data_IF_080966715488
#
_entry.id   IF_080966715488
#
_cell.length_a   1.000
_cell.length_b   1.000
_cell.length_c   1.000
_cell.angle_alpha   90.00
_cell.angle_beta   90.00
_cell.angle_gamma   90.00
#
_symmetry.space_group_name_H-M   'P 1'
#
loop_
_entity.id
_entity.type
_entity.pdbx_description
1 polymer ?
#
# COMPACT_ATOMS: atom_id res chain seq x y z
N UNK A 1 0.00 -17.41 -14.79
CA UNK A 1 0.17 -17.13 -16.25
C UNK A 1 1.18 -16.84 -16.22
N UNK A 2 1.71 -15.74 -15.83
CA UNK A 2 2.77 -14.90 -16.11
C UNK A 2 4.24 -16.01 -15.96
N UNK A 3 4.36 -16.66 -14.95
CA UNK A 3 5.28 -17.69 -14.70
C UNK A 3 5.41 -19.32 -15.53
N UNK A 4 4.18 -19.54 -15.38
CA UNK A 4 3.98 -20.23 -16.80
C UNK A 4 4.53 -20.56 -18.23
N UNK A 5 4.45 -18.80 -18.55
CA UNK A 5 4.72 -18.09 -19.83
C UNK A 5 6.21 -18.21 -19.95
N UNK A 6 6.68 -17.98 -18.94
CA UNK A 6 8.44 -17.79 -18.55
C UNK A 6 9.02 -19.95 -18.82
N UNK A 7 8.73 -20.77 -18.52
CA UNK A 7 8.75 -21.88 -18.71
C UNK A 7 8.38 -22.16 -19.87
N UNK A 8 7.50 -21.76 -21.10
CA UNK A 8 6.73 -22.46 -21.75
C UNK A 8 8.67 -22.29 -23.04
N UNK A 9 8.78 -22.80 -24.13
CA UNK A 9 9.78 -22.86 -24.85
C UNK A 9 9.47 -21.67 -26.02
N UNK A 10 9.94 -20.61 -25.97
CA UNK A 10 9.71 -19.48 -27.30
C UNK A 10 10.35 -19.79 -27.97
N UNK A 11 9.90 -19.58 -29.70
CA UNK A 11 10.46 -19.20 -30.84
C UNK A 11 11.91 -18.09 -30.67
N UNK A 12 11.35 -16.83 -30.19
CA UNK A 12 11.96 -15.77 -30.00
C UNK A 12 12.73 -16.00 -28.85
N UNK A 13 14.15 -15.61 -28.51
CA UNK A 13 14.84 -15.65 -27.50
C UNK A 13 15.01 -13.87 -26.78
N UNK A 14 15.45 -13.27 -28.44
CA UNK A 14 14.98 -11.41 -27.85
C UNK A 14 13.35 -11.21 -27.18
N UNK A 15 12.79 -11.44 -27.57
CA UNK A 15 11.18 -11.43 -27.34
C UNK A 15 11.16 -12.28 -25.34
N UNK A 16 11.89 -13.22 -25.30
CA UNK A 16 11.49 -13.86 -23.90
C UNK A 16 12.37 -13.34 -22.75
N UNK A 17 13.78 -12.73 -23.71
CA UNK A 17 14.44 -11.79 -22.96
C UNK A 17 13.71 -10.50 -22.42
N UNK A 18 13.10 -9.70 -23.47
CA UNK A 18 12.19 -8.53 -23.02
C UNK A 18 11.12 -8.82 -21.89
N UNK A 19 10.68 -10.14 -22.12
CA UNK A 19 9.39 -10.55 -21.32
C UNK A 19 9.66 -11.07 -20.12
N UNK A 20 11.11 -11.45 -19.25
CA UNK A 20 11.69 -11.87 -18.56
C UNK A 20 12.35 -11.13 -18.11
N UNK A 21 12.94 -9.75 -18.36
CA UNK A 21 12.97 -8.22 -17.82
C UNK A 21 12.05 -7.40 -17.32
N UNK A 22 10.88 -7.57 -17.86
CA UNK A 22 9.72 -6.45 -17.22
C UNK A 22 8.72 -7.57 -16.51
N UNK A 23 8.34 -8.71 -16.78
CA UNK A 23 7.24 -9.70 -15.75
C UNK A 23 7.85 -10.86 -14.95
N UNK A 24 9.39 -10.93 -15.27
CA UNK A 24 10.48 -11.65 -14.13
C UNK A 24 10.30 -11.54 -12.54
N UNK A 25 9.41 -10.24 -12.40
CA UNK A 25 9.26 -9.55 -10.79
C UNK A 25 8.18 -9.23 -10.42
N UNK A 26 6.97 -9.34 -11.42
CA UNK A 26 5.52 -9.41 -11.15
C UNK A 26 5.35 -10.63 -9.85
N UNK A 27 5.89 -11.85 -9.62
CA UNK A 27 5.74 -12.83 -8.84
C UNK A 27 5.85 -12.34 -7.08
N UNK A 28 6.99 -10.91 -7.33
CA UNK A 28 7.63 -11.09 -6.13
C UNK A 28 6.50 -9.71 -5.60
N UNK A 29 6.18 -8.53 -6.61
CA UNK A 29 5.63 -8.02 -6.32
C UNK A 29 4.07 -8.66 -5.96
N UNK A 30 3.39 -8.76 -6.55
CA UNK A 30 1.86 -9.65 -6.24
C UNK A 30 1.95 -9.97 -4.71
N UNK A 31 3.52 -11.27 -4.34
CA UNK A 31 3.32 -11.58 -2.87
C UNK A 31 3.40 -10.54 -2.17
N UNK A 32 4.49 -9.23 -2.34
CA UNK A 32 4.45 -8.19 -1.20
C UNK A 32 2.75 -7.46 -1.04
N UNK A 33 2.57 -7.57 -2.29
CA UNK A 33 1.06 -6.63 -2.29
C UNK A 33 0.09 -7.40 -0.92
N UNK A 34 0.08 -8.73 -1.22
CA UNK A 34 -0.65 -9.89 -0.66
C UNK A 34 -0.37 -9.49 0.76
N UNK A 35 1.01 -9.86 1.39
CA UNK A 35 1.72 -9.32 2.61
C UNK A 35 1.38 -8.24 3.05
N UNK A 36 1.56 -7.21 2.34
CA UNK A 36 1.51 -5.62 2.27
C UNK A 36 -0.30 -6.02 3.16
N UNK A 37 -1.38 -6.12 1.82
CA UNK A 37 -2.94 -6.02 2.39
C UNK A 37 -3.00 -6.98 3.84
N UNK A 38 -2.63 -8.27 3.91
CA UNK A 38 -3.04 -8.50 5.39
C UNK A 38 -2.34 -8.09 5.99
N UNK A 39 -1.24 -7.73 6.48
CA UNK A 39 -0.92 -6.74 7.81
C UNK A 39 -1.50 -6.00 7.88
N UNK A 40 -1.38 -4.43 6.88
CA UNK A 40 -2.25 -3.72 6.61
C UNK A 40 -3.94 -3.39 7.59
N UNK A 41 -4.71 -4.45 6.54
CA UNK A 41 -6.39 -4.86 7.12
C UNK A 41 -6.39 -5.10 8.52
N UNK A 42 -5.30 -5.94 9.06
CA UNK A 42 -5.92 -6.64 10.26
C UNK A 42 -5.38 -5.51 10.85
N UNK A 43 -4.08 -4.95 10.62
CA UNK A 43 -4.08 -3.32 11.77
C UNK A 43 -5.25 -2.64 11.49
N UNK A 44 -5.74 -2.38 10.53
CA UNK A 44 -6.90 -1.41 10.20
C UNK A 44 -7.90 -1.47 10.88
N UNK A 45 -8.37 -2.84 10.79
CA UNK A 45 -9.68 -3.30 11.89
C UNK A 45 -9.65 -3.15 13.22
N UNK A 46 -8.06 -3.84 13.91
CA UNK A 46 -7.91 -3.80 15.26
C UNK A 46 -7.99 -2.11 15.76
N UNK A 47 -7.17 -1.22 14.81
CA UNK A 47 -7.22 0.40 15.07
C UNK A 47 -8.65 0.67 15.47
N UNK A 48 -9.43 0.88 14.28
CA UNK A 48 -10.51 1.41 13.91
C UNK A 48 -11.43 0.80 15.43
N UNK A 49 -11.47 -0.60 15.83
CA UNK A 49 -12.08 -1.48 17.33
C UNK A 49 -11.83 -0.08 18.20
N UNK A 50 -10.14 -0.33 18.66
CA UNK A 50 -9.35 0.56 19.77
C UNK A 50 -10.06 1.68 19.93
N UNK A 51 -10.01 2.84 18.75
CA UNK A 51 -10.34 4.19 18.77
C UNK A 51 -11.75 4.01 19.05
N UNK A 52 -12.55 3.50 18.23
CA UNK A 52 -14.13 3.71 18.64
C UNK A 52 -14.61 3.06 19.92
N UNK A 53 -14.29 2.21 20.30
CA UNK A 53 -14.22 1.78 21.81
C UNK A 53 -14.05 2.83 22.99
N UNK A 54 -12.54 3.39 22.43
CA UNK A 54 -12.66 4.74 23.56
C UNK A 54 -13.19 6.20 23.11
N UNK A 55 -13.80 6.19 22.46
CA UNK A 55 -14.50 7.21 21.71
C UNK A 55 -16.05 7.53 22.02
N UNK A 56 -16.49 6.39 22.54
CA UNK A 56 -17.81 6.26 23.08
C UNK A 56 -18.72 6.11 21.48
N UNK A 57 -18.49 6.18 20.20
CA UNK A 57 -18.97 5.90 18.78
C UNK A 57 -20.06 7.14 18.55
N UNK A 58 -19.39 8.23 19.07
CA UNK A 58 -20.31 9.38 18.63
C UNK A 58 -20.29 9.63 17.27
N UNK A 59 -21.75 9.97 16.88
CA UNK A 59 -21.62 9.85 15.47
C UNK A 59 -21.18 10.93 14.85
N UNK A 60 -20.45 12.12 15.65
CA UNK A 60 -19.90 13.48 15.19
C UNK A 60 -18.45 13.19 15.01
N UNK A 61 -18.17 12.43 15.37
CA UNK A 61 -16.56 12.17 15.49
C UNK A 61 -15.97 10.63 14.64
N UNK A 62 -17.16 10.62 13.79
CA UNK A 62 -16.80 9.20 12.87
C UNK A 62 -15.34 9.17 12.13
N UNK A 63 -15.34 10.84 11.93
CA UNK A 63 -14.14 10.77 10.78
C UNK A 63 -12.77 10.53 11.62
N UNK A 64 -12.93 11.14 12.82
CA UNK A 64 -11.44 10.75 13.37
C UNK A 64 -11.23 9.45 13.77
N UNK A 65 -12.05 8.40 13.36
CA UNK A 65 -11.22 6.93 13.84
C UNK A 65 -10.79 6.34 12.57
N UNK A 66 -11.96 6.96 11.40
CA UNK A 66 -11.62 6.66 10.04
C UNK A 66 -10.61 6.50 9.50
N UNK A 67 -9.73 8.24 9.84
CA UNK A 67 -8.97 8.64 9.10
C UNK A 67 -7.97 7.84 9.89
N UNK A 68 -8.10 8.00 11.53
CA UNK A 68 -6.79 7.31 12.12
C UNK A 68 -6.91 5.79 11.55
N UNK A 69 -7.56 5.01 11.53
CA UNK A 69 -7.28 3.74 11.06
C UNK A 69 -6.55 3.38 9.39
N UNK A 70 -7.21 4.46 8.85
CA UNK A 70 -6.60 4.34 7.30
C UNK A 70 -5.38 4.63 7.18
N UNK A 71 -4.89 6.24 7.72
CA UNK A 71 -3.56 6.95 8.33
C UNK A 71 -2.41 5.43 8.59
N UNK A 72 -2.74 5.29 9.60
CA UNK A 72 -1.98 4.42 10.53
C UNK A 72 -1.84 2.66 9.65
N UNK A 73 -2.88 2.65 8.76
CA UNK A 73 -3.02 1.04 8.15
C UNK A 73 -1.91 1.64 6.52
N UNK A 74 -1.85 2.35 6.09
CA UNK A 74 -0.99 2.92 5.24
C UNK A 74 0.23 3.33 5.31
N UNK A 75 0.83 3.44 6.42
CA UNK A 75 2.28 3.30 6.97
C UNK A 75 2.46 2.00 7.05
N UNK A 76 1.84 0.88 7.45
CA UNK A 76 2.29 -0.12 7.25
C UNK A 76 2.35 -0.99 5.93
N UNK A 77 0.81 -0.32 5.50
CA UNK A 77 1.37 -0.99 3.83
C UNK A 77 2.24 -0.83 2.69
N UNK A 78 2.74 0.68 3.05
CA UNK A 78 3.95 1.45 2.37
C UNK A 78 5.10 0.59 2.94
N UNK A 79 5.43 0.91 3.62
CA UNK A 79 6.77 -0.36 4.36
C UNK A 79 6.92 -1.56 4.11
N UNK A 80 5.48 -2.55 4.96
CA UNK A 80 6.02 -3.93 4.23
C UNK A 80 6.02 -3.47 2.85
N UNK A 81 5.07 -3.16 1.44
CA UNK A 81 5.48 -3.74 0.56
C UNK A 81 6.47 -3.22 0.00
N UNK A 82 6.83 -1.85 0.02
CA UNK A 82 8.65 -1.50 -0.48
C UNK A 82 9.59 -2.11 0.11
N UNK A 83 9.20 -2.68 1.20
CA UNK A 83 10.85 -3.63 1.83
C UNK A 83 10.73 -4.88 1.21
N UNK A 84 9.43 -5.14 0.64
CA UNK A 84 9.69 -6.66 0.30
C UNK A 84 9.69 -6.73 -1.28
N UNK A 85 8.91 -5.83 -2.13
CA UNK A 85 8.71 -5.94 -3.27
C UNK A 85 10.44 -4.99 -3.86
N UNK A 86 11.01 -3.96 -3.30
CA UNK A 86 12.21 -3.44 -3.76
C UNK A 86 13.16 -3.73 -2.78
N UNK A 87 13.32 -3.91 -1.30
CA UNK A 87 14.39 -4.49 -0.37
C UNK A 87 15.05 -5.26 -1.17
N UNK A 88 13.89 -6.57 -0.65
CA UNK A 88 14.41 -8.39 -1.08
C UNK A 88 14.12 -8.26 -2.54
N UNK A 89 13.01 -8.37 -2.71
CA UNK A 89 12.78 -8.37 -4.25
C UNK A 89 13.54 -8.12 -5.18
N UNK A 90 14.11 -6.43 -5.50
CA UNK A 90 15.47 -5.99 -6.03
C UNK A 90 16.39 -6.20 -5.70
N UNK A 91 16.35 -6.62 -4.65
CA UNK A 91 17.98 -6.95 -3.72
C UNK A 91 18.17 -5.33 -3.20
N UNK A 92 17.44 -4.10 -3.37
CA UNK A 92 17.97 -3.51 -3.38
C UNK A 92 19.14 -2.81 -1.32
N UNK A 93 18.25 -3.90 -0.68
CA UNK A 93 19.21 -4.00 0.60
C UNK A 93 21.07 -3.99 0.85
N UNK A 94 20.90 -4.92 -0.35
CA UNK A 94 22.17 -5.78 -0.81
C UNK A 94 23.22 -4.65 -1.69
N UNK A 95 22.49 -3.77 -2.37
CA UNK A 95 22.77 -2.19 -2.77
C UNK A 95 24.01 -0.91 -2.14
N UNK A 96 25.11 -0.87 -2.12
CA UNK A 96 25.38 0.61 -1.35
C UNK A 96 24.37 1.39 -1.32
N UNK A 97 23.89 2.13 -0.11
CA UNK A 97 22.69 3.03 -0.49
C UNK A 97 21.62 2.54 -1.01
N UNK A 98 21.16 1.23 -1.33
CA UNK A 98 19.86 0.73 -1.40
C UNK A 98 18.67 0.84 -0.22
N UNK A 99 19.31 0.86 1.38
CA UNK A 99 18.78 0.75 2.62
C UNK A 99 18.00 2.77 2.30
N UNK A 100 18.34 3.73 2.17
CA UNK A 100 18.30 5.35 1.85
C UNK A 100 17.24 5.30 0.72
N UNK A 101 17.39 4.84 -0.34
CA UNK A 101 16.75 4.48 -1.03
C UNK A 101 14.80 4.08 -0.78
N UNK A 102 14.85 2.54 -0.10
CA UNK A 102 13.92 2.19 0.09
C UNK A 102 13.15 3.07 1.29
N UNK A 103 14.07 3.62 2.22
CA UNK A 103 13.22 4.11 3.34
C UNK A 103 12.54 5.64 2.57
N UNK A 104 13.52 6.34 2.01
CA UNK A 104 13.15 7.71 0.86
C UNK A 104 11.63 7.37 0.19
N UNK A 105 11.56 6.18 -0.56
CA UNK A 105 10.56 5.66 -0.96
C UNK A 105 9.32 5.49 -0.10
N UNK A 106 9.08 4.80 1.01
CA UNK A 106 8.59 4.38 1.77
C UNK A 106 7.78 5.91 2.69
N UNK A 107 8.62 6.78 3.28
CA UNK A 107 8.65 8.38 3.41
C UNK A 107 7.61 8.68 2.33
N UNK A 108 8.29 9.18 1.43
CA UNK A 108 8.01 9.97 0.04
C UNK A 108 6.09 9.13 -0.39
N UNK A 109 6.03 8.35 -0.66
CA UNK A 109 4.94 7.76 -1.14
C UNK A 109 3.61 7.81 0.17
N UNK A 110 4.18 7.77 1.87
CA UNK A 110 3.58 7.66 2.72
C UNK A 110 2.93 9.21 2.72
N UNK A 111 3.61 10.01 2.53
CA UNK A 111 3.34 11.59 2.21
C UNK A 111 2.42 12.23 1.72
N UNK A 112 2.95 11.22 0.00
CA UNK A 112 2.12 11.74 -0.74
C UNK A 112 0.50 11.17 -0.23
N UNK A 113 0.49 9.71 0.12
CA UNK A 113 -0.93 8.78 0.15
C UNK A 113 -1.59 10.25 0.90
N UNK A 114 -0.75 10.47 2.39
CA UNK A 114 -1.37 10.98 3.53
C UNK A 114 -1.54 12.18 3.32
N UNK A 115 -1.38 13.41 2.41
CA UNK A 115 -1.35 14.02 1.81
C UNK A 115 -2.88 14.19 1.23
N UNK A 116 -3.29 13.02 -0.05
CA UNK A 116 -3.88 12.54 -0.74
C UNK A 116 -5.08 12.59 0.21
N UNK A 117 -5.33 11.91 1.19
CA UNK A 117 -6.21 11.45 1.82
C UNK A 117 -6.64 12.75 3.11
N UNK A 118 -6.00 13.77 3.63
CA UNK A 118 -6.09 14.56 4.37
C UNK A 118 -6.84 15.70 3.23
N UNK A 119 -6.67 15.65 2.22
CA UNK A 119 -7.65 16.64 1.29
C UNK A 119 -8.60 16.01 0.77
N UNK A 120 -9.09 14.64 0.74
CA UNK A 120 -9.90 14.35 0.34
C UNK A 120 -11.26 14.05 1.68
N UNK A 121 -10.51 13.76 3.11
CA UNK A 121 -11.58 13.99 4.02
C UNK A 121 -11.96 15.50 4.04
N UNK A 122 -11.86 16.39 3.91
CA UNK A 122 -12.51 17.72 4.10
C UNK A 122 -13.55 18.02 2.71
N UNK A 123 -13.19 17.39 1.48
CA UNK A 123 -14.64 17.34 0.83
C UNK A 123 -15.52 16.25 0.38
N UNK A 124 -15.20 15.33 1.14
CA UNK A 124 -16.10 14.25 1.71
C UNK A 124 -16.64 15.09 2.68
N UNK A 125 -16.54 15.55 3.36
CA UNK A 125 -17.71 16.22 4.62
C UNK A 125 -18.04 17.26 3.83
N UNK A 126 -17.77 18.07 3.30
CA UNK A 126 -18.64 19.06 2.20
C UNK A 126 -19.64 18.77 1.38
N UNK A 127 -19.28 17.70 0.60
CA UNK A 127 -20.09 16.83 -0.34
C UNK A 127 -21.55 15.95 0.55
N UNK A 128 -21.02 15.47 1.67
CA UNK A 128 -22.34 14.55 2.86
C UNK A 128 -22.86 15.30 3.76
N UNK A 129 -22.68 16.75 4.04
CA UNK A 129 -23.17 17.50 4.33
C UNK A 129 -24.46 18.10 3.55
N UNK A 130 -24.56 17.85 2.43
CA UNK A 130 -25.63 18.76 1.24
C UNK A 130 -26.97 17.25 1.45
N UNK A 131 -26.51 16.36 1.64
CA UNK A 131 -27.59 14.69 1.69
C UNK A 131 -28.30 14.92 3.12
N UNK A 132 -28.13 15.55 4.06
CA UNK A 132 -29.11 15.60 5.23
C UNK A 132 -30.09 16.80 5.39
N UNK A 133 -30.51 17.26 4.19
CA UNK A 133 -31.33 18.42 3.84
C UNK A 133 -32.65 18.46 3.54
N UNK A 134 -32.82 16.72 3.01
CA UNK A 134 -33.80 16.75 1.68
C UNK A 134 -34.71 15.14 2.62
#
# INVERSE_FOLDING_TARGET
MIILTMYLPAYDEEMQRAYRMLLGQTPVFVFGSLVAYLCSQSWDVWIFHKIRGRFCGNPKRRWIWNNASTLTSQIIDTAIYISIAFGIGLGWFMQEGGMMLVLGMVIGQYLLKAGLALCDTPFFYLLTRKHQEE
#
